data_IF_413981427468
#
_entry.id   IF_413981427468
#
_cell.length_a   1.000
_cell.length_b   1.000
_cell.length_c   1.000
_cell.angle_alpha   90.00
_cell.angle_beta   90.00
_cell.angle_gamma   90.00
#
_symmetry.space_group_name_H-M   'P 1'
#
loop_
_entity.id
_entity.type
_entity.pdbx_description
1 polymer ?
#
# COMPACT_ATOMS: atom_id res chain seq x y z
N UNK A 1 -35.70 21.23 2.33
CA UNK A 1 -34.91 22.75 2.96
C UNK A 1 -33.40 21.60 2.78
N UNK A 2 -32.36 21.37 2.15
CA UNK A 2 -31.57 21.05 2.14
C UNK A 2 -30.40 21.43 3.14
N UNK A 3 -30.13 20.88 3.87
CA UNK A 3 -28.85 21.25 5.09
C UNK A 3 -27.51 21.30 4.23
N UNK A 4 -26.23 22.38 4.52
CA UNK A 4 -25.63 23.07 3.77
C UNK A 4 -24.60 21.78 3.88
N UNK A 5 -24.05 21.74 3.02
CA UNK A 5 -22.94 20.43 2.72
C UNK A 5 -22.14 21.32 4.04
N UNK A 6 -21.43 20.14 4.96
CA UNK A 6 -20.47 20.55 6.30
C UNK A 6 -18.83 20.92 5.32
N UNK A 7 -17.99 21.45 5.69
CA UNK A 7 -16.64 22.07 5.27
C UNK A 7 -16.10 20.37 4.77
N UNK A 8 -15.58 20.13 3.53
CA UNK A 8 -14.36 18.67 3.49
C UNK A 8 -13.59 18.86 4.30
N UNK A 9 -12.94 17.89 4.80
CA UNK A 9 -12.39 18.58 5.99
C UNK A 9 -10.88 18.06 5.12
N UNK A 10 -10.11 19.04 5.67
CA UNK A 10 -8.96 19.47 5.24
C UNK A 10 -7.77 17.77 5.11
N UNK A 11 -7.49 17.43 4.17
CA UNK A 11 -6.81 16.35 4.10
C UNK A 11 -5.77 16.33 4.94
N UNK A 12 -5.27 15.30 5.61
CA UNK A 12 -3.67 15.53 6.78
C UNK A 12 -2.39 15.62 5.61
N UNK A 13 -1.58 16.54 5.97
CA UNK A 13 -0.57 16.35 5.11
C UNK A 13 0.32 15.41 5.67
N UNK A 14 0.92 14.80 4.62
CA UNK A 14 2.15 13.73 4.72
C UNK A 14 3.01 14.00 5.82
N UNK A 15 2.93 13.09 6.52
CA UNK A 15 4.03 13.08 7.35
C UNK A 15 5.61 13.65 7.04
N UNK A 16 6.39 14.51 7.92
CA UNK A 16 7.50 14.78 6.92
C UNK A 16 7.50 16.44 6.37
N UNK A 17 6.12 16.89 6.03
CA UNK A 17 6.11 18.23 5.68
C UNK A 17 7.06 18.76 4.27
N UNK A 18 6.98 20.10 3.88
CA UNK A 18 8.16 20.03 2.80
C UNK A 18 9.33 20.14 3.77
N UNK A 19 10.68 20.14 2.65
CA UNK A 19 12.02 20.08 2.82
C UNK A 19 12.38 18.65 2.40
N UNK A 20 13.97 18.77 2.37
CA UNK A 20 15.23 17.61 1.86
C UNK A 20 14.57 16.51 2.35
N UNK A 21 14.14 15.62 3.39
CA UNK A 21 13.52 14.26 3.72
C UNK A 21 12.58 14.08 2.90
N UNK A 22 11.62 15.00 2.75
CA UNK A 22 10.74 14.67 1.98
C UNK A 22 10.47 14.24 0.47
N UNK A 23 11.77 15.53 -0.38
CA UNK A 23 12.23 15.59 -1.72
C UNK A 23 12.40 14.20 -1.33
N UNK A 24 13.61 13.40 -0.59
CA UNK A 24 13.96 11.87 -1.06
C UNK A 24 12.94 10.90 -0.74
N UNK A 25 12.33 11.02 0.05
CA UNK A 25 10.88 10.20 0.28
C UNK A 25 10.14 10.28 -0.98
N UNK A 26 9.94 11.84 -1.98
CA UNK A 26 9.00 11.56 -2.91
C UNK A 26 9.87 10.88 -4.01
N UNK A 27 11.58 11.43 -4.48
CA UNK A 27 12.19 10.29 -4.82
C UNK A 27 11.88 8.74 -4.71
N UNK A 28 11.96 8.57 -3.47
CA UNK A 28 11.73 6.76 -3.52
C UNK A 28 10.79 6.28 -3.37
N UNK A 29 9.01 7.04 -3.47
CA UNK A 29 8.02 7.13 -3.92
C UNK A 29 7.86 6.76 -5.71
N UNK A 30 8.78 7.66 -6.19
CA UNK A 30 8.56 7.44 -7.46
C UNK A 30 8.70 5.90 -8.14
N UNK A 31 7.62 5.64 -9.52
CA UNK A 31 7.35 4.33 -10.00
C UNK A 31 8.75 3.93 -11.37
N UNK A 32 9.01 5.10 -11.58
CA UNK A 32 10.21 5.29 -12.98
C UNK A 32 11.59 5.30 -12.51
N UNK A 33 12.28 4.35 -11.77
CA UNK A 33 13.64 4.50 -11.37
C UNK A 33 14.76 4.95 -12.06
N UNK A 34 14.01 4.25 -13.25
CA UNK A 34 15.66 4.79 -14.55
C UNK A 34 15.71 5.83 -15.32
N UNK A 35 14.82 6.85 -14.93
CA UNK A 35 14.32 8.45 -15.62
C UNK A 35 15.68 8.95 -14.36
N UNK A 36 14.82 9.07 -13.13
CA UNK A 36 15.68 9.69 -11.96
C UNK A 36 16.45 8.71 -11.40
N UNK A 37 17.71 8.40 -11.71
CA UNK A 37 18.63 7.33 -10.60
C UNK A 37 18.86 7.76 -9.29
N UNK A 38 19.31 9.29 -9.48
CA UNK A 38 19.80 10.28 -8.58
C UNK A 38 19.17 10.47 -7.38
N UNK A 39 19.11 10.38 -6.01
CA UNK A 39 18.65 10.89 -4.76
C UNK A 39 18.74 12.70 -4.88
N UNK A 40 17.94 13.44 -4.76
CA UNK A 40 18.21 14.71 -4.07
C UNK A 40 19.55 14.99 -3.41
N UNK A 41 20.75 15.55 -4.70
CA UNK A 41 22.31 15.64 -4.01
C UNK A 41 22.21 16.55 -2.78
N UNK A 42 21.32 17.15 -2.24
CA UNK A 42 21.48 18.13 -0.87
C UNK A 42 21.30 17.29 0.60
N UNK A 43 20.99 16.11 0.44
CA UNK A 43 19.95 15.41 1.78
C UNK A 43 21.25 14.41 1.83
N UNK A 44 22.35 14.97 3.33
CA UNK A 44 22.54 13.98 4.07
C UNK A 44 22.19 12.24 4.06
N UNK A 45 22.89 11.28 3.84
CA UNK A 45 22.27 10.01 3.77
C UNK A 45 21.97 9.64 5.24
N UNK A 46 22.14 9.85 6.16
CA UNK A 46 21.75 9.70 7.45
C UNK A 46 20.36 10.18 7.47
N UNK A 47 20.14 11.26 7.05
CA UNK A 47 18.43 12.03 7.16
C UNK A 47 17.24 11.23 6.15
N UNK A 48 18.71 10.71 5.06
CA UNK A 48 17.43 9.74 4.02
C UNK A 48 17.12 8.43 4.87
N UNK A 49 17.95 7.70 5.46
CA UNK A 49 17.85 6.57 6.12
C UNK A 49 16.61 6.64 6.97
N UNK A 50 17.09 7.46 7.62
CA UNK A 50 16.14 8.01 8.98
C UNK A 50 14.60 8.34 8.62
N UNK A 51 14.41 8.94 7.70
CA UNK A 51 13.05 9.23 6.61
C UNK A 51 12.53 7.82 6.07
N UNK A 52 13.47 7.22 5.74
CA UNK A 52 13.15 6.20 5.26
C UNK A 52 12.61 4.90 5.72
N UNK A 53 13.43 4.88 6.82
CA UNK A 53 12.80 3.80 8.08
C UNK A 53 11.74 4.38 8.47
N UNK A 54 11.05 5.65 8.90
CA UNK A 54 9.93 5.91 9.47
C UNK A 54 8.74 5.83 8.28
N UNK A 55 9.38 5.84 7.03
CA UNK A 55 8.27 5.88 5.92
C UNK A 55 8.02 4.59 5.82
N UNK A 56 8.86 3.50 6.14
CA UNK A 56 8.72 2.17 5.80
C UNK A 56 9.49 1.60 4.29
N UNK A 57 10.07 2.39 3.57
CA UNK A 57 10.49 2.40 2.49
C UNK A 57 12.37 2.33 2.41
N UNK A 58 12.84 1.83 3.44
CA UNK A 58 14.09 1.47 3.56
C UNK A 58 14.63 0.46 3.01
N UNK A 59 13.79 -0.44 2.34
CA UNK A 59 14.39 -1.75 1.38
C UNK A 59 14.12 -0.83 -0.13
N UNK A 60 12.95 -0.10 -0.67
CA UNK A 60 13.06 0.89 -1.35
C UNK A 60 14.29 1.46 -2.07
N UNK A 61 15.35 2.33 -0.61
CA UNK A 61 16.54 3.12 -0.77
C UNK A 61 17.49 1.69 -0.74
N UNK A 62 16.94 0.93 0.28
CA UNK A 62 18.22 -0.16 -0.40
C UNK A 62 18.74 -0.74 -1.76
N UNK A 63 17.22 -1.27 -2.10
CA UNK A 63 17.44 -1.91 -3.85
C UNK A 63 17.64 -0.34 -4.23
N UNK A 64 17.68 0.80 -4.05
CA UNK A 64 17.87 2.04 -5.26
C UNK A 64 19.69 2.38 -5.41
N UNK A 65 20.12 2.20 -4.32
CA UNK A 65 21.09 2.66 -4.22
C UNK A 65 22.48 1.04 -4.14
N UNK A 66 21.59 0.30 -4.26
CA UNK A 66 22.73 -0.88 -4.48
C UNK A 66 22.39 -1.48 -5.94
N UNK A 67 21.39 -0.85 -6.47
CA UNK A 67 21.36 -1.36 -8.10
C UNK A 67 21.82 -0.36 -8.90
N UNK A 68 22.40 1.09 -8.31
CA UNK A 68 22.94 2.22 -9.08
C UNK A 68 24.21 2.14 -9.43
N UNK A 69 24.71 3.02 -10.17
CA UNK A 69 26.38 2.10 -11.09
C UNK A 69 27.37 1.94 -10.09
N UNK A 70 28.46 1.46 -9.76
CA UNK A 70 28.87 1.25 -8.96
C UNK A 70 29.64 2.44 -8.48
N UNK A 71 29.74 3.66 -9.01
CA UNK A 71 30.38 4.89 -9.00
C UNK A 71 30.08 5.88 -7.53
N UNK A 72 28.72 4.99 -7.39
CA UNK A 72 28.03 5.61 -6.19
C UNK A 72 28.67 5.39 -4.77
N UNK A 73 28.96 6.38 -4.40
CA UNK A 73 29.82 6.38 -3.36
C UNK A 73 29.97 5.86 -1.98
N UNK A 74 29.39 4.54 -2.11
CA UNK A 74 28.76 3.85 -0.51
C UNK A 74 29.77 2.99 -0.35
N UNK A 75 30.22 3.23 0.97
CA UNK A 75 31.12 2.69 1.92
C UNK A 75 30.71 1.05 1.61
N UNK A 76 31.76 0.23 1.95
CA UNK A 76 31.54 -1.15 1.89
C UNK A 76 30.65 -1.40 3.13
N UNK A 77 31.04 -1.24 4.17
CA UNK A 77 30.03 -1.61 5.74
C UNK A 77 28.60 -0.78 5.40
N UNK A 78 28.56 0.34 4.47
CA UNK A 78 26.78 0.47 4.37
C UNK A 78 26.11 -0.40 3.49
N UNK A 79 27.15 -0.53 2.28
CA UNK A 79 26.32 -1.73 1.36
C UNK A 79 26.41 -3.29 2.08
N UNK A 80 26.74 -3.37 3.06
CA UNK A 80 26.29 -4.66 3.83
C UNK A 80 25.53 -4.45 5.04
N UNK A 81 25.20 -3.12 5.55
CA UNK A 81 23.87 -2.89 6.16
C UNK A 81 23.12 -3.48 5.39
N UNK A 82 22.64 -2.11 4.06
CA UNK A 82 21.95 -2.38 3.30
C UNK A 82 21.51 -3.59 2.96
N UNK A 83 22.09 -4.65 2.34
CA UNK A 83 21.98 -5.32 2.05
C UNK A 83 21.49 -6.21 2.66
N UNK A 84 21.66 -6.20 4.37
CA UNK A 84 21.51 -7.16 5.27
C UNK A 84 20.09 -6.61 5.52
N UNK A 85 19.81 -5.36 6.06
CA UNK A 85 17.87 -4.93 5.14
C UNK A 85 17.68 -5.39 4.18
N UNK A 86 17.58 -5.61 3.25
CA UNK A 86 16.64 -6.29 2.36
C UNK A 86 16.86 -7.82 2.23
N UNK A 87 17.40 -8.33 2.76
CA UNK A 87 17.60 -9.93 2.69
C UNK A 87 16.72 -10.04 3.74
N UNK A 88 16.84 -9.67 4.95
CA UNK A 88 15.96 -9.59 5.95
C UNK A 88 14.48 -9.57 5.46
N UNK A 89 14.02 -8.44 5.40
CA UNK A 89 12.82 -8.38 4.52
C UNK A 89 12.29 -9.21 3.64
N UNK A 90 13.13 -9.78 2.84
CA UNK A 90 13.27 -10.66 1.61
C UNK A 90 12.50 -11.84 2.47
N UNK A 91 13.11 -12.62 3.40
CA UNK A 91 12.92 -13.72 4.39
C UNK A 91 11.30 -13.17 5.40
N UNK A 92 11.38 -12.07 5.73
CA UNK A 92 10.00 -11.43 6.26
C UNK A 92 8.62 -12.00 5.41
N UNK A 93 9.07 -10.88 4.64
CA UNK A 93 7.56 -11.53 3.53
C UNK A 93 7.30 -12.83 3.13
N UNK A 94 8.25 -13.35 2.18
CA UNK A 94 8.65 -14.51 2.02
C UNK A 94 7.55 -15.28 3.43
N UNK A 95 7.89 -15.15 4.34
CA UNK A 95 7.12 -16.00 5.99
C UNK A 95 6.03 -15.62 5.71
N UNK A 96 5.56 -14.48 5.62
CA UNK A 96 3.64 -13.82 5.89
C UNK A 96 3.21 -14.06 4.59
N UNK A 97 4.16 -14.36 3.11
CA UNK A 97 3.20 -15.06 1.98
C UNK A 97 3.25 -16.36 2.45
N UNK A 98 4.06 -17.04 2.76
CA UNK A 98 3.56 -18.61 2.96
C UNK A 98 2.31 -18.88 4.42
N UNK A 99 2.30 -17.86 4.92
CA UNK A 99 1.30 -17.71 5.68
C UNK A 99 -0.11 -17.33 4.84
N UNK A 100 0.22 -16.26 4.06
CA UNK A 100 -0.95 -16.00 3.66
C UNK A 100 -1.94 -17.44 2.52
N UNK A 101 -1.29 -18.14 2.20
CA UNK A 101 -1.31 -19.24 1.20
C UNK A 101 -1.99 -19.98 2.20
N UNK A 102 -1.51 -20.10 3.47
CA UNK A 102 -1.95 -21.52 4.20
C UNK A 102 -3.60 -20.67 4.60
N UNK A 103 -3.62 -19.51 4.98
CA UNK A 103 -4.93 -18.71 5.40
C UNK A 103 -6.26 -18.95 4.78
N UNK A 104 -5.47 -18.79 3.32
CA UNK A 104 -6.50 -18.23 2.15
C UNK A 104 -6.97 -19.26 1.87
N UNK A 105 -5.88 -20.63 1.60
CA UNK A 105 -6.27 -22.10 1.07
C UNK A 105 -7.32 -22.71 2.50
N UNK A 106 -7.19 -22.29 4.10
CA UNK A 106 -8.23 -22.87 4.47
C UNK A 106 -8.97 -22.22 4.71
N UNK A 107 -9.26 -20.83 4.14
CA UNK A 107 -10.87 -19.79 4.30
C UNK A 107 -11.77 -20.41 2.55
N UNK A 108 -11.06 -20.34 1.62
CA UNK A 108 -11.58 -21.08 0.41
C UNK A 108 -11.78 -22.42 0.79
N UNK A 109 -11.31 -23.21 1.01
CA UNK A 109 -11.76 -24.50 1.34
C UNK A 109 -12.60 -24.66 2.28
N UNK A 110 -13.17 -24.06 3.01
CA UNK A 110 -14.61 -23.73 3.54
C UNK A 110 -15.69 -22.93 2.62
N UNK A 111 -15.32 -22.18 1.31
CA UNK A 111 -16.48 -21.64 1.08
C UNK A 111 -16.62 -19.68 0.96
N UNK A 112 -15.32 -19.74 1.68
CA UNK A 112 -15.07 -18.03 2.23
C UNK A 112 -14.42 -17.52 1.02
N UNK A 113 -15.43 -16.53 -0.05
CA UNK A 113 -14.36 -15.91 -0.56
C UNK A 113 -13.25 -14.54 0.03
N UNK A 114 -11.89 -14.76 -0.20
CA UNK A 114 -11.18 -13.67 0.19
C UNK A 114 -10.46 -12.88 -0.71
N UNK A 115 -9.57 -12.45 -0.35
CA UNK A 115 -8.65 -11.01 -1.21
C UNK A 115 -7.30 -10.85 -0.06
N UNK A 116 -6.61 -10.98 -0.50
CA UNK A 116 -5.34 -10.38 0.33
C UNK A 116 -4.96 -8.70 -0.41
N UNK A 117 -5.43 -7.49 0.91
CA UNK A 117 -5.00 -6.75 0.61
C UNK A 117 -3.60 -5.74 1.10
N UNK A 118 -3.44 -4.59 0.66
CA UNK A 118 -2.40 -3.65 0.96
C UNK A 118 -0.92 -4.56 0.90
N UNK A 119 -0.50 -4.21 1.92
CA UNK A 119 1.40 -4.45 1.88
C UNK A 119 1.79 -5.77 1.22
N UNK A 120 1.53 -6.59 1.44
CA UNK A 120 1.53 -7.87 1.26
C UNK A 120 0.80 -8.24 -0.54
N UNK A 121 -0.13 -7.93 -0.37
CA UNK A 121 -1.00 -7.55 -2.40
C UNK A 121 0.24 -7.40 -3.09
N UNK A 122 0.21 -5.73 -2.52
CA UNK A 122 1.41 -4.97 -3.31
C UNK A 122 2.61 -5.49 -4.04
N UNK A 123 3.38 -6.11 -2.65
CA UNK A 123 4.56 -6.56 -2.84
C UNK A 123 4.69 -7.78 -3.75
N UNK A 124 3.71 -8.47 -3.52
CA UNK A 124 3.01 -9.60 -4.55
C UNK A 124 3.22 -9.44 -6.17
N UNK A 125 1.96 -8.00 -6.45
CA UNK A 125 1.63 -7.56 -7.99
C UNK A 125 2.52 -6.32 -8.63
N UNK A 126 3.24 -5.74 -7.72
CA UNK A 126 3.48 -4.25 -7.84
C UNK A 126 4.78 -4.39 -8.39
N UNK A 127 5.51 -4.53 -6.88
CA UNK A 127 6.75 -4.54 -6.62
C UNK A 127 7.99 -5.81 -7.35
N UNK A 128 8.98 -5.68 -8.14
CA UNK A 128 10.17 -6.22 -8.31
C UNK A 128 10.34 -7.98 -7.11
N UNK A 129 10.46 -9.04 -7.30
CA UNK A 129 11.23 -9.68 -6.48
C UNK A 129 12.47 -9.45 -5.46
N UNK A 130 12.07 -9.73 -4.10
CA UNK A 130 13.35 -9.04 -3.04
C UNK A 130 13.01 -8.46 -2.25
N UNK A 131 11.47 -8.54 -2.05
CA UNK A 131 10.75 -7.96 -0.06
C UNK A 131 11.06 -6.41 -0.66
N UNK A 132 11.02 -5.63 -1.44
CA UNK A 132 11.20 -4.11 -1.50
C UNK A 132 9.97 -3.57 -0.57
N UNK A 133 8.86 -3.88 -0.46
CA UNK A 133 7.61 -3.45 0.04
C UNK A 133 7.59 -4.05 1.55
N UNK A 134 7.75 -3.14 2.63
CA UNK A 134 7.99 -3.42 4.07
C UNK A 134 6.35 -3.53 4.71
N UNK A 135 6.09 -4.53 5.02
CA UNK A 135 4.93 -4.46 5.84
C UNK A 135 4.63 -5.40 7.14
N UNK A 136 3.91 -5.50 7.87
CA UNK A 136 3.95 -5.53 9.52
C UNK A 136 2.48 -6.93 9.47
N UNK A 137 2.04 -6.78 8.92
CA UNK A 137 0.42 -7.83 9.11
C UNK A 137 0.37 -7.92 7.33
N UNK A 138 -0.69 -9.05 7.43
CA UNK A 138 -1.74 -9.61 6.72
C UNK A 138 -2.77 -9.16 6.47
N UNK A 139 -3.41 -8.15 5.66
CA UNK A 139 -4.76 -7.87 5.42
C UNK A 139 -5.48 -8.37 4.93
N UNK A 140 -7.14 -9.06 5.16
CA UNK A 140 -7.83 -9.47 4.61
C UNK A 140 -8.96 -9.11 4.16
N UNK A 141 -9.70 -9.15 3.25
CA UNK A 141 -10.78 -8.89 2.61
C UNK A 141 -11.85 -9.63 2.39
N UNK A 142 -12.96 -10.21 3.20
CA UNK A 142 -14.14 -10.92 3.33
C UNK A 142 -15.32 -10.30 3.40
N UNK A 143 -16.69 -10.57 2.56
CA UNK A 143 -17.87 -10.36 2.91
C UNK A 143 -18.00 -10.41 4.80
N UNK A 144 -19.22 -9.32 5.01
CA UNK A 144 -19.16 -9.23 5.95
C UNK A 144 -19.72 -10.13 6.83
N UNK A 145 -21.15 -10.79 5.98
CA UNK A 145 -21.56 -11.96 6.71
C UNK A 145 -20.47 -13.10 6.47
N UNK A 146 -19.10 -13.07 5.89
CA UNK A 146 -18.57 -14.39 6.19
C UNK A 146 -17.35 -14.15 7.70
N UNK A 147 -17.41 -12.99 8.16
CA UNK A 147 -16.65 -12.75 8.99
C UNK A 147 -16.04 -13.51 10.28
N UNK A 148 -17.31 -14.49 10.67
CA UNK A 148 -17.41 -14.98 11.85
C UNK A 148 -16.65 -16.30 11.48
N UNK A 149 -17.05 -16.73 10.29
CA UNK A 149 -16.46 -17.60 9.66
C UNK A 149 -14.96 -17.82 9.72
N UNK A 150 -14.68 -16.32 9.17
CA UNK A 150 -13.14 -16.59 8.71
C UNK A 150 -12.39 -16.03 10.02
N UNK A 151 -12.82 -15.51 11.06
CA UNK A 151 -12.14 -15.80 12.71
C UNK A 151 -12.20 -17.44 13.16
N UNK A 152 -13.39 -18.03 13.12
CA UNK A 152 -13.08 -19.34 13.66
C UNK A 152 -12.09 -20.15 12.91
N UNK A 153 -11.45 -19.94 11.49
CA UNK A 153 -10.90 -20.90 10.49
C UNK A 153 -9.49 -20.04 10.98
N UNK A 154 -9.38 -18.45 11.05
CA UNK A 154 -8.01 -17.91 12.03
C UNK A 154 -7.49 -18.63 13.24
N UNK A 155 -8.81 -18.48 14.32
CA UNK A 155 -8.50 -19.51 15.65
C UNK A 155 -8.31 -21.13 15.36
N UNK A 156 -8.48 -21.92 14.39
CA UNK A 156 -8.66 -23.36 14.50
C UNK A 156 -6.97 -23.26 13.81
N UNK A 157 -6.30 -22.26 12.95
CA UNK A 157 -4.98 -22.03 12.44
C UNK A 157 -4.02 -21.53 13.65
N UNK A 158 -4.68 -21.47 14.81
CA UNK A 158 -3.73 -21.55 16.08
C UNK A 158 -3.52 -19.33 16.14
N UNK A 159 -4.51 -18.53 15.15
CA UNK A 159 -4.33 -17.08 15.45
C UNK A 159 -5.44 -16.79 16.93
N UNK A 160 -5.49 -16.67 17.33
CA UNK A 160 -6.06 -16.75 18.84
C UNK A 160 -5.90 -15.66 19.92
N UNK A 161 -5.00 -15.04 19.58
CA UNK A 161 -5.00 -13.57 20.33
C UNK A 161 -5.12 -12.25 19.85
N UNK A 162 -5.88 -11.95 20.39
CA UNK A 162 -6.13 -10.33 20.00
C UNK A 162 -5.10 -9.17 19.46
N UNK A 163 -5.12 -8.66 18.55
CA UNK A 163 -4.02 -7.57 17.86
C UNK A 163 -4.75 -6.22 18.33
N UNK A 164 -4.46 -5.18 17.89
CA UNK A 164 -4.95 -3.77 18.10
C UNK A 164 -6.68 -3.65 17.44
N UNK A 165 -6.78 -4.34 16.63
CA UNK A 165 -8.21 -3.84 16.04
C UNK A 165 -8.67 -5.29 16.40
N UNK A 166 -10.39 -4.78 16.12
CA UNK A 166 -11.13 -5.79 17.07
C UNK A 166 -11.23 -7.09 16.39
N UNK A 167 -10.88 -6.91 14.91
CA UNK A 167 -10.87 -8.33 13.91
C UNK A 167 -9.47 -8.49 13.46
N UNK A 168 -8.80 -8.14 13.92
CA UNK A 168 -6.91 -8.27 14.15
C UNK A 168 -7.12 -9.90 15.16
N UNK A 169 -6.06 -10.74 14.47
CA UNK A 169 -5.51 -11.70 15.58
C UNK A 169 -4.08 -11.90 15.01
N UNK A 170 -3.15 -12.48 16.00
CA UNK A 170 -1.88 -12.78 16.05
C UNK A 170 -1.74 -14.67 16.67
N UNK A 171 -0.30 -14.50 15.70
CA UNK A 171 0.18 -15.98 16.32
C UNK A 171 1.36 -16.04 16.76
N UNK A 172 1.78 -16.59 17.75
CA UNK A 172 3.23 -16.41 17.71
C UNK A 172 3.79 -17.99 16.52
N UNK A 173 5.08 -17.73 16.07
CA UNK A 173 5.62 -18.42 15.37
C UNK A 173 7.16 -19.25 15.70
N UNK A 174 7.50 -18.44 17.05
CA UNK A 174 8.84 -19.09 17.11
C UNK A 174 10.06 -18.63 16.43
N UNK A 175 10.08 -17.89 14.97
CA UNK A 175 10.58 -17.15 14.37
C UNK A 175 11.47 -15.80 14.58
N UNK A 176 12.80 -15.95 14.64
CA UNK A 176 13.49 -15.12 15.06
C UNK A 176 13.21 -13.73 14.50
N UNK A 177 12.90 -13.54 12.98
CA UNK A 177 12.87 -12.05 12.28
C UNK A 177 11.39 -12.09 12.56
N UNK A 178 10.53 -13.45 12.38
CA UNK A 178 9.23 -12.66 12.17
C UNK A 178 8.26 -13.95 13.53
N UNK A 179 8.75 -13.11 15.03
CA UNK A 179 8.33 -14.13 15.68
C UNK A 179 6.58 -14.11 16.22
N UNK A 180 5.83 -13.03 15.81
CA UNK A 180 4.65 -12.87 15.59
C UNK A 180 4.31 -12.69 14.27
N UNK A 181 3.17 -13.06 13.54
CA UNK A 181 2.28 -13.17 12.59
C UNK A 181 0.72 -12.37 13.02
N UNK A 182 0.63 -10.97 12.50
CA UNK A 182 -0.89 -10.78 12.84
C UNK A 182 -1.49 -10.40 11.30
N UNK A 183 -2.86 -10.65 11.51
CA UNK A 183 -3.95 -11.12 10.85
C UNK A 183 -4.71 -9.92 10.54
N UNK A 184 -5.31 -8.92 9.57
CA UNK A 184 -6.43 -8.14 9.96
C UNK A 184 -7.65 -8.35 8.79
N UNK A 185 -8.66 -8.76 9.67
CA UNK A 185 -9.87 -9.26 8.73
C UNK A 185 -10.74 -7.93 8.93
N UNK A 186 -10.91 -7.41 7.21
CA UNK A 186 -11.72 -6.49 6.59
C UNK A 186 -12.92 -6.46 6.08
N UNK A 187 -13.94 -5.95 6.47
CA UNK A 187 -14.96 -6.25 5.56
C UNK A 187 -15.57 -4.82 4.73
N UNK A 188 -14.52 -4.44 4.58
CA UNK A 188 -15.20 -2.89 3.79
C UNK A 188 -13.59 -2.55 2.64
N UNK A 189 -13.54 -1.93 1.75
CA UNK A 189 -12.96 -1.11 1.04
C UNK A 189 -12.87 0.41 2.08
N UNK A 190 -11.29 1.13 1.29
CA UNK A 190 -11.26 2.46 1.78
C UNK A 190 -12.10 3.16 1.16
N UNK A 191 -12.64 2.75 0.21
CA UNK A 191 -13.92 4.21 -0.61
C UNK A 191 -15.23 3.27 -0.62
N UNK A 192 -15.60 1.93 0.19
CA UNK A 192 -17.30 1.58 -0.09
C UNK A 192 -17.22 0.57 1.51
N UNK A 193 -18.34 0.69 2.17
CA UNK A 193 -18.11 -0.45 2.97
C UNK A 193 -19.92 -0.99 2.45
N UNK A 194 -19.93 -0.51 1.14
CA UNK A 194 -21.57 -1.79 0.99
C UNK A 194 -21.01 -3.04 0.73
N UNK A 195 -21.91 -3.92 1.18
CA UNK A 195 -21.71 -5.30 1.24
C UNK A 195 -21.53 -5.70 -0.64
N UNK A 196 -22.84 -5.86 -1.35
CA UNK A 196 -22.94 -5.53 -2.40
C UNK A 196 -21.41 -5.37 -3.54
N UNK A 197 -21.21 -3.92 -3.27
CA UNK A 197 -19.45 -3.62 -3.86
C UNK A 197 -18.39 -4.41 -3.37
N UNK A 198 -18.17 -4.83 -2.07
CA UNK A 198 -17.41 -5.90 -1.26
C UNK A 198 -17.53 -7.14 -2.57
N UNK A 199 -18.79 -7.79 -2.44
CA UNK A 199 -18.70 -9.04 -2.75
C UNK A 199 -18.48 -9.28 -4.89
N UNK A 200 -19.00 -7.85 -4.97
CA UNK A 200 -18.32 -7.53 -6.65
C UNK A 200 -17.15 -7.18 -6.60
N UNK A 201 -15.81 -6.92 -5.87
CA UNK A 201 -14.92 -6.64 -5.80
C UNK A 201 -13.96 -8.56 -5.56
N UNK A 202 -14.75 -8.86 -4.10
CA UNK A 202 -14.05 -10.16 -4.42
C UNK A 202 -14.45 -11.32 -5.27
N UNK A 203 -15.26 -11.22 -6.34
CA UNK A 203 -15.54 -11.97 -7.18
C UNK A 203 -14.50 -11.61 -8.48
N UNK A 204 -14.11 -10.75 -8.50
CA UNK A 204 -12.90 -9.56 -9.44
C UNK A 204 -11.58 -9.79 -8.89
N UNK A 205 -11.62 -10.91 -8.04
CA UNK A 205 -10.03 -11.17 -7.26
C UNK A 205 -9.13 -11.61 -9.16
N UNK A 206 -7.64 -11.22 -9.00
CA UNK A 206 -6.88 -12.01 -9.53
C UNK A 206 -6.10 -12.61 -8.68
N UNK A 207 -5.08 -13.87 -9.66
CA UNK A 207 -4.26 -14.65 -9.08
C UNK A 207 -3.00 -13.70 -8.98
N UNK A 208 -2.35 -13.50 -8.01
CA UNK A 208 -0.72 -12.66 -8.37
C UNK A 208 0.15 -13.75 -7.18
N UNK A 209 1.06 -14.13 -8.38
CA UNK A 209 1.95 -15.05 -7.97
C UNK A 209 3.56 -14.27 -8.20
N UNK A 210 4.22 -15.07 -7.56
CA UNK A 210 6.09 -14.30 -7.17
C UNK A 210 6.69 -13.91 -8.30
N UNK A 211 6.13 -13.78 -9.26
CA UNK A 211 6.87 -13.61 -10.94
C UNK A 211 8.17 -14.74 -11.04
N UNK A 212 9.08 -15.51 -9.99
CA UNK A 212 9.59 -15.81 -10.44
C UNK A 212 10.00 -17.63 -10.63
N UNK A 213 8.60 -18.13 -11.10
CA UNK A 213 8.44 -19.80 -11.91
C UNK A 213 8.94 -20.76 -10.36
N UNK A 214 8.87 -20.17 -9.23
CA UNK A 214 8.98 -21.35 -8.40
C UNK A 214 7.87 -22.02 -7.57
N UNK A 215 7.06 -22.40 -8.46
CA UNK A 215 5.62 -23.31 -8.42
C UNK A 215 4.83 -22.47 -7.10
N UNK A 216 5.15 -21.41 -6.56
CA UNK A 216 4.52 -20.74 -5.42
C UNK A 216 3.05 -20.39 -6.12
N UNK A 217 1.99 -21.02 -4.57
CA UNK A 217 0.56 -20.32 -4.82
C UNK A 217 0.60 -19.21 -4.75
N UNK A 218 -0.70 -18.93 -5.39
CA UNK A 218 -0.93 -17.64 -5.91
C UNK A 218 -2.01 -17.38 -5.04
N UNK A 219 -1.78 -15.78 -4.68
CA UNK A 219 -2.84 -15.19 -4.05
C UNK A 219 -3.72 -14.71 -4.70
N UNK A 220 -5.04 -14.55 -4.04
CA UNK A 220 -5.90 -13.90 -4.72
C UNK A 220 -5.56 -12.62 -4.06
N UNK A 221 -5.49 -11.67 -5.06
CA UNK A 221 -5.49 -9.95 -4.38
C UNK A 221 -6.86 -9.51 -5.24
N UNK A 222 -7.00 -7.80 -5.35
CA UNK A 222 -8.30 -7.10 -5.79
C UNK A 222 -7.71 -7.13 -7.55
N UNK A 223 -8.45 -7.08 -8.48
CA UNK A 223 -8.16 -6.27 -9.61
C UNK A 223 -7.60 -4.59 -9.60
N UNK A 224 -7.23 -4.74 -10.72
CA UNK A 224 -5.99 -3.10 -10.42
C UNK A 224 -6.87 -2.16 -10.11
N UNK A 225 -7.89 -1.99 -10.80
CA UNK A 225 -9.05 -1.09 -10.77
C UNK A 225 -9.65 -0.71 -9.31
N UNK A 226 -9.88 -1.87 -8.52
CA UNK A 226 -10.34 -2.21 -7.44
C UNK A 226 -9.15 -1.80 -6.18
N UNK A 227 -7.92 -2.18 -6.31
CA UNK A 227 -6.68 -1.99 -5.76
C UNK A 227 -6.27 -0.44 -5.54
N UNK A 228 -6.03 0.00 -6.59
CA UNK A 228 -6.02 1.71 -7.20
C UNK A 228 -7.30 2.74 -6.39
N UNK A 229 -8.76 2.00 -6.71
CA UNK A 229 -9.59 2.69 -6.20
C UNK A 229 -8.92 2.65 -4.23
N UNK A 230 -9.29 1.43 -3.78
CA UNK A 230 -9.10 1.45 -2.35
C UNK A 230 -7.85 1.97 -1.87
N UNK A 231 -6.22 1.96 -2.55
CA UNK A 231 -5.24 2.45 -2.27
C UNK A 231 -5.53 4.21 -2.28
N UNK A 232 -5.78 4.88 -3.23
CA UNK A 232 -5.51 6.26 -3.03
C UNK A 232 -7.39 6.71 -2.21
N UNK A 233 -8.20 5.99 -1.83
CA UNK A 233 -8.72 6.25 -0.58
C UNK A 233 -8.52 6.04 0.97
N UNK A 234 -7.46 5.61 0.65
CA UNK A 234 -6.86 4.76 2.34
C UNK A 234 -5.60 6.21 2.00
N UNK A 235 -5.03 6.94 0.88
CA UNK A 235 -4.25 7.21 1.15
C UNK A 235 -4.52 9.23 1.58
N UNK A 236 -5.77 9.02 0.70
CA UNK A 236 -6.67 10.45 1.22
C UNK A 236 -7.15 10.44 3.03
N UNK A 237 -7.43 8.80 3.26
CA UNK A 237 -8.10 8.99 4.68
C UNK A 237 -6.81 9.36 5.85
N UNK A 238 -5.49 8.72 5.35
CA UNK A 238 -4.28 8.61 5.93
C UNK A 238 -3.09 8.38 4.97
N UNK A 239 -2.56 9.55 4.85
CA UNK A 239 -1.25 9.71 4.07
C UNK A 239 -0.32 9.10 4.59
N UNK A 240 0.15 8.33 3.83
CA UNK A 240 1.45 7.59 4.35
C UNK A 240 2.87 7.53 3.13
N UNK A 241 3.67 8.10 3.02
CA UNK A 241 4.72 7.63 1.85
C UNK A 241 4.71 6.09 1.52
N UNK A 242 5.01 5.73 2.30
CA UNK A 242 4.74 3.74 1.42
C UNK A 242 2.79 3.66 1.30
N UNK A 243 1.83 4.63 1.47
CA UNK A 243 0.64 4.11 0.72
C UNK A 243 0.60 5.28 -0.97
N UNK A 244 1.57 6.33 -0.50
CA UNK A 244 1.92 7.03 -1.66
C UNK A 244 2.93 6.35 -2.78
N UNK A 245 3.75 5.33 -2.52
CA UNK A 245 4.17 4.60 -3.11
C UNK A 245 3.62 3.44 -4.14
N UNK A 246 2.89 2.92 -3.02
CA UNK A 246 1.73 2.08 -3.56
C UNK A 246 0.87 2.45 -4.63
N UNK A 247 0.11 3.79 -4.27
CA UNK A 247 -1.13 4.24 -5.00
C UNK A 247 0.12 4.53 -6.48
N UNK A 248 1.03 5.23 -7.00
CA UNK A 248 1.70 5.51 -7.60
C UNK A 248 1.69 4.54 -8.45
N UNK A 249 2.19 2.83 -8.09
CA UNK A 249 2.51 1.91 -9.05
C UNK A 249 1.58 1.69 -9.33
N UNK A 250 0.16 1.53 -8.57
CA UNK A 250 -1.10 1.44 -9.26
C UNK A 250 -1.38 2.01 -10.30
N UNK A 251 -1.47 3.51 -10.33
CA UNK A 251 -1.70 4.42 -10.98
C UNK A 251 -1.08 4.34 -12.75
N UNK A 252 0.26 3.96 -12.19
CA UNK A 252 1.14 3.55 -13.27
C UNK A 252 0.79 1.89 -13.67
N UNK A 253 0.21 0.92 -13.64
CA UNK A 253 -0.06 -0.16 -13.81
C UNK A 253 -1.52 -0.54 -14.72
N UNK A 254 -2.27 1.02 -14.02
CA UNK A 254 -3.69 0.48 -14.69
C UNK A 254 -4.17 2.04 -15.31
N UNK A 255 -3.75 2.20 -16.21
CA UNK A 255 -3.78 3.62 -17.44
C UNK A 255 -5.07 3.48 -17.99
N UNK A 256 -5.87 2.66 -17.95
CA UNK A 256 -7.33 2.68 -18.49
C UNK A 256 -8.28 3.09 -17.37
N UNK A 257 -7.99 2.45 -16.17
CA UNK A 257 -8.87 3.33 -14.75
C UNK A 257 -8.47 4.53 -14.11
N UNK A 258 -7.09 5.04 -14.78
CA UNK A 258 -6.69 6.81 -14.58
C UNK A 258 -7.88 7.69 -14.94
N UNK A 259 -7.86 7.33 -16.06
CA UNK A 259 -9.01 8.05 -16.99
C UNK A 259 -10.34 8.19 -17.02
N UNK A 260 -10.80 7.22 -16.48
CA UNK A 260 -12.84 7.48 -16.14
C UNK A 260 -13.18 8.58 -15.82
N UNK A 261 -13.45 9.49 -16.60
CA UNK A 261 -14.51 10.57 -16.24
C UNK A 261 -14.15 10.94 -15.10
N UNK A 262 -13.69 12.14 -15.24
CA UNK A 262 -13.53 13.25 -13.54
C UNK A 262 -14.36 13.58 -13.04
N UNK A 263 -15.74 13.53 -13.14
CA UNK A 263 -16.77 13.97 -13.35
C UNK A 263 -17.47 12.54 -12.04
N UNK A 264 -17.53 11.51 -12.30
CA UNK A 264 -18.00 10.86 -11.38
C UNK A 264 -17.48 9.57 -10.52
N UNK A 265 -16.22 10.42 -10.12
CA UNK A 265 -15.05 10.15 -9.49
C UNK A 265 -15.49 9.74 -7.97
N UNK A 266 -15.74 8.78 -7.14
CA UNK A 266 -16.12 9.22 -5.57
C UNK A 266 -15.46 10.24 -4.67
N UNK A 267 -15.66 10.86 -4.00
CA UNK A 267 -15.10 12.00 -3.05
C UNK A 267 -13.41 11.24 -2.87
N UNK A 268 -13.47 10.31 -2.41
CA UNK A 268 -12.27 9.78 -1.30
C UNK A 268 -11.23 9.28 -2.28
N UNK A 269 -11.81 8.93 -3.96
CA UNK A 269 -10.64 8.78 -4.65
C UNK A 269 -10.37 10.20 -5.44
N UNK A 270 -11.37 11.21 -5.54
CA UNK A 270 -10.70 12.18 -5.59
C UNK A 270 -9.58 12.78 -5.36
N UNK A 271 -9.50 13.46 -3.73
CA UNK A 271 -8.76 13.00 -2.44
C UNK A 271 -7.70 12.65 -2.60
N UNK A 272 -7.65 11.06 -2.82
CA UNK A 272 -6.51 10.38 -3.29
C UNK A 272 -5.59 10.42 -4.20
N UNK A 273 -6.47 11.56 -5.58
CA UNK A 273 -5.60 11.83 -6.65
C UNK A 273 -4.94 12.98 -6.39
N UNK A 274 -5.97 14.06 -5.60
CA UNK A 274 -5.10 15.11 -5.23
C UNK A 274 -4.19 14.83 -4.45
N UNK A 275 -3.88 14.10 -3.14
CA UNK A 275 -2.56 13.40 -2.77
C UNK A 275 -1.80 13.47 -3.42
N UNK A 276 -1.46 12.17 -4.26
CA UNK A 276 -0.57 11.98 -5.10
C UNK A 276 0.17 12.76 -6.17
N UNK A 277 -0.76 13.63 -6.70
CA UNK A 277 -0.40 14.69 -7.60
C UNK A 277 0.48 15.79 -7.13
N UNK A 278 -0.19 16.34 -5.80
CA UNK A 278 0.37 16.93 -5.50
C UNK A 278 1.96 16.82 -5.04
N UNK A 279 2.22 15.83 -4.76
CA UNK A 279 3.56 15.10 -4.44
C UNK A 279 4.56 14.86 -5.75
N UNK A 280 3.78 14.05 -6.83
CA UNK A 280 4.21 13.26 -7.85
C UNK A 280 3.24 13.88 -9.17
N UNK A 281 3.98 15.60 -9.37
CA UNK A 281 2.71 15.94 -10.50
C UNK A 281 3.34 15.73 -11.78
N UNK A 282 4.42 14.87 -12.19
CA UNK A 282 4.67 14.37 -13.19
C UNK A 282 4.47 12.98 -13.37
N UNK A 283 3.66 12.57 -12.76
CA UNK A 283 2.74 11.02 -13.14
C UNK A 283 1.92 11.33 -13.99
N UNK A 284 1.57 10.44 -14.80
CA UNK A 284 0.64 9.83 -15.95
C UNK A 284 -0.66 11.05 -15.62
N UNK A 285 -1.69 11.34 -16.54
CA UNK A 285 -2.33 12.65 -16.24
C UNK A 285 -4.29 11.90 -15.58
N UNK A 286 -3.70 11.45 -14.39
CA UNK A 286 -5.27 11.77 -13.28
C UNK A 286 -6.34 12.59 -14.14
N UNK A 287 -7.32 12.42 -13.63
CA UNK A 287 -8.01 13.94 -13.89
C UNK A 287 -7.85 15.14 -13.21
N UNK A 288 -7.68 16.56 -14.04
CA UNK A 288 -7.30 17.35 -13.18
C UNK A 288 -7.79 17.78 -11.50
N UNK A 289 -6.45 18.51 -10.69
CA UNK A 289 -7.22 18.40 -10.07
C UNK A 289 -8.47 19.95 -10.09
N UNK A 290 -9.42 19.52 -9.57
CA UNK A 290 -10.41 20.32 -9.66
C UNK A 290 -9.87 21.72 -9.07
N UNK A 291 -10.09 22.86 -9.88
CA UNK A 291 -9.80 23.90 -8.83
C UNK A 291 -10.47 24.01 -8.13
N UNK A 292 -10.50 24.59 -6.83
CA UNK A 292 -10.97 25.33 -6.00
C UNK A 292 -11.22 26.22 -6.66
N UNK A 293 -12.71 26.83 -6.86
CA UNK A 293 -13.04 27.89 -7.50
C UNK A 293 -12.47 29.42 -6.60
N UNK A 294 -12.24 30.33 -7.10
CA UNK A 294 -12.54 31.84 -5.54
C UNK A 294 -13.77 31.09 -4.38
N UNK A 295 -13.61 31.37 -3.51
CA UNK A 295 -14.82 31.23 -2.78
C UNK A 295 -15.75 32.71 -3.24
N UNK A 296 -17.10 32.09 -3.70
CA UNK A 296 -18.10 33.58 -4.23
C UNK A 296 -17.80 34.37 -3.05
N UNK A 297 -17.18 35.95 -3.32
CA UNK A 297 -17.46 36.81 -2.48
C UNK A 297 -19.05 37.12 -2.40
N UNK A 298 -19.15 37.21 -0.64
CA UNK A 298 -20.74 37.29 -0.68
C UNK A 298 -20.46 38.90 -0.61
N UNK A 299 -21.27 39.26 -1.87
CA UNK A 299 -21.63 40.68 -2.20
C UNK A 299 -23.21 40.50 -0.97
N UNK A 300 -23.09 41.45 -0.35
CA UNK A 300 -23.71 41.86 0.60
C UNK A 300 -24.64 43.10 -0.02
N UNK A 301 -25.85 43.32 -0.39
CA UNK A 301 -26.59 44.31 -0.56
C UNK A 301 -27.61 44.98 0.44
#
# INVERSE_FOLDING_TARGET
MNAPARPTAATPPLPAGDGPAAAALRWLCDPHPDIRPSAPASVPLGTVLEAAIDAKLVCLLAHRLLSGPPDASLSRPMRSVLGQIARANTLHNQLHRNEAVRIVRALTGRGVPVAVLNGLAYDTALYPPGGLRQFTDIDLLVDAADRDAALDVLAELGFTQPGRGAHTRRRSTGDALTPTVSIDITTGLGHTADPADVRAALARTEAAGDGDGDGGEALPVLAQADALAHALARLAARPRWSGLADAARLALAAPDSSHEAAAAVPEPLRAGWAVLHSRLPDLVPGPPPVACGPGREEVAR
#
